data_IF_783484775311
#
_entry.id   IF_783484775311
#
_cell.length_a   1.000
_cell.length_b   1.000
_cell.length_c   1.000
_cell.angle_alpha   90.00
_cell.angle_beta   90.00
_cell.angle_gamma   90.00
#
_symmetry.space_group_name_H-M   'P 1'
#
loop_
_entity.id
_entity.type
_entity.pdbx_description
1 polymer ?
#
# COMPACT_ATOMS: atom_id res chain seq x y z
N UNK A 1 21.24 -26.21 18.53
CA UNK A 1 21.29 -26.50 17.46
C UNK A 1 20.37 -26.92 16.12
N UNK A 2 19.39 -25.24 16.23
CA UNK A 2 18.38 -25.26 15.45
C UNK A 2 18.76 -23.79 14.62
N UNK A 3 19.73 -23.13 14.19
CA UNK A 3 20.12 -22.43 13.41
C UNK A 3 20.71 -22.45 11.87
N UNK A 4 21.30 -24.12 12.04
CA UNK A 4 21.63 -24.04 10.41
C UNK A 4 20.08 -24.38 9.25
N UNK A 5 19.30 -25.05 10.07
CA UNK A 5 18.48 -25.61 9.14
C UNK A 5 17.38 -24.35 8.29
N UNK A 6 17.24 -23.30 9.70
CA UNK A 6 16.58 -22.37 9.02
C UNK A 6 16.90 -21.43 7.85
N UNK A 7 18.36 -21.25 7.92
CA UNK A 7 18.60 -20.82 6.74
C UNK A 7 18.52 -21.68 5.53
N UNK A 8 18.90 -22.97 5.12
CA UNK A 8 18.63 -23.79 4.10
C UNK A 8 17.25 -23.26 3.93
N UNK A 9 16.54 -23.86 4.40
CA UNK A 9 14.93 -23.45 4.22
C UNK A 9 14.68 -22.34 3.37
N UNK A 10 15.39 -21.03 4.04
CA UNK A 10 15.14 -19.86 3.15
C UNK A 10 15.53 -19.67 1.95
N UNK A 11 16.80 -20.40 2.22
CA UNK A 11 17.64 -20.50 0.40
C UNK A 11 16.84 -21.62 -0.31
N UNK A 12 16.43 -22.50 -0.05
CA UNK A 12 15.71 -23.20 -1.13
C UNK A 12 14.34 -22.27 -1.02
N UNK A 13 13.83 -22.10 -0.61
CA UNK A 13 12.29 -21.09 -1.07
C UNK A 13 13.11 -19.91 -1.87
N UNK A 14 13.69 -19.30 -1.82
CA UNK A 14 14.61 -18.21 -2.45
C UNK A 14 14.60 -18.72 -3.67
N UNK A 15 15.60 -20.00 -3.90
CA UNK A 15 15.70 -20.54 -5.11
C UNK A 15 14.38 -20.93 -5.64
N UNK A 16 13.69 -21.65 -5.31
CA UNK A 16 12.26 -21.96 -5.67
C UNK A 16 11.68 -20.73 -6.26
N UNK A 17 11.78 -19.14 -5.92
CA UNK A 17 10.98 -17.94 -5.93
C UNK A 17 11.58 -17.24 -7.28
N UNK A 18 12.79 -17.80 -6.99
CA UNK A 18 13.98 -17.51 -8.46
C UNK A 18 13.76 -17.88 -9.98
N UNK A 19 13.24 -19.47 -9.34
CA UNK A 19 13.11 -20.63 -10.55
C UNK A 19 11.62 -19.65 -11.35
N UNK A 20 10.84 -19.67 -10.31
CA UNK A 20 9.79 -18.96 -11.16
C UNK A 20 9.49 -17.99 -11.73
N UNK A 21 10.18 -16.68 -11.18
CA UNK A 21 10.90 -15.40 -12.14
C UNK A 21 11.51 -15.43 -13.22
N UNK A 22 12.64 -16.15 -13.10
CA UNK A 22 12.93 -16.85 -14.59
C UNK A 22 12.38 -17.76 -15.45
N UNK A 23 10.95 -18.33 -15.11
CA UNK A 23 10.31 -18.84 -15.43
C UNK A 23 9.30 -17.92 -17.04
N UNK A 24 8.95 -16.96 -15.40
CA UNK A 24 8.13 -16.63 -16.38
C UNK A 24 8.38 -14.63 -16.63
N UNK A 25 9.37 -14.16 -16.25
CA UNK A 25 10.02 -12.95 -16.79
C UNK A 25 9.28 -11.79 -15.81
N UNK A 26 9.54 -10.33 -15.93
CA UNK A 26 8.95 -9.22 -16.08
C UNK A 26 7.51 -10.02 -16.65
N UNK A 27 6.48 -8.99 -16.19
CA UNK A 27 4.85 -9.14 -16.84
C UNK A 27 5.22 -8.15 -17.72
N UNK A 28 4.17 -8.58 -18.97
CA UNK A 28 3.91 -7.45 -20.24
C UNK A 28 2.48 -7.35 -20.36
N UNK A 29 2.55 -6.11 -20.95
CA UNK A 29 1.28 -5.35 -21.71
C UNK A 29 0.34 -7.11 -21.88
N UNK A 30 0.81 -7.96 -22.76
CA UNK A 30 0.23 -9.24 -22.87
C UNK A 30 -0.83 -9.82 -21.72
N UNK A 31 0.02 -9.66 -20.72
CA UNK A 31 -0.88 -9.87 -19.63
C UNK A 31 -1.74 -8.89 -19.21
N UNK A 32 -3.01 -9.86 -18.77
CA UNK A 32 -4.34 -8.68 -18.66
C UNK A 32 -4.16 -7.75 -17.58
N UNK A 33 -3.70 -8.23 -16.38
CA UNK A 33 -3.63 -7.37 -14.96
C UNK A 33 -2.72 -6.16 -15.69
N UNK A 34 -1.85 -6.00 -16.94
CA UNK A 34 -0.64 -5.54 -17.07
C UNK A 34 -0.90 -4.44 -18.38
N UNK A 35 -1.85 -4.61 -18.78
CA UNK A 35 -2.27 -3.84 -20.10
C UNK A 35 -2.62 -2.88 -20.27
N UNK A 36 -2.41 -2.37 -19.26
CA UNK A 36 -2.63 -0.33 -19.09
C UNK A 36 -1.01 0.29 -18.30
N UNK A 37 -0.06 -1.15 -17.76
CA UNK A 37 0.60 -0.85 -16.86
C UNK A 37 1.85 0.07 -17.56
N UNK A 38 2.64 1.29 -17.06
CA UNK A 38 3.96 1.94 -17.07
C UNK A 38 4.81 1.16 -16.29
N UNK A 39 4.66 0.51 -15.65
CA UNK A 39 5.49 -0.23 -14.87
C UNK A 39 6.73 -1.16 -15.62
N UNK A 40 5.98 -1.88 -16.40
CA UNK A 40 5.87 -2.11 -17.81
C UNK A 40 7.26 -2.32 -18.69
N UNK A 41 7.34 -0.57 -19.49
CA UNK A 41 7.96 -0.05 -20.01
C UNK A 41 8.89 0.24 -18.88
N UNK A 42 9.02 0.29 -17.46
CA UNK A 42 10.29 1.10 -16.81
C UNK A 42 10.94 -0.21 -16.83
N UNK A 43 10.50 -1.10 -16.41
CA UNK A 43 11.31 -2.98 -16.27
C UNK A 43 11.74 -3.51 -17.26
N UNK A 44 11.38 -3.02 -18.71
CA UNK A 44 11.82 -3.34 -19.73
C UNK A 44 13.34 -2.92 -20.15
N UNK A 45 13.11 -1.70 -20.13
CA UNK A 45 14.04 -0.62 -20.44
C UNK A 45 15.24 -0.19 -19.69
N UNK A 46 15.09 -1.05 -18.04
CA UNK A 46 15.82 -0.95 -16.74
C UNK A 46 16.48 -2.71 -16.18
N UNK A 47 16.48 -3.15 -17.14
CA UNK A 47 17.07 -5.18 -16.99
C UNK A 47 18.43 -5.29 -16.43
N UNK A 48 19.11 -4.16 -16.86
CA UNK A 48 20.13 -3.86 -16.34
C UNK A 48 20.14 -3.51 -14.79
N UNK A 49 19.58 -3.36 -14.28
CA UNK A 49 19.77 -2.27 -12.96
C UNK A 49 20.56 -3.19 -11.89
N UNK A 50 21.62 -2.95 -11.28
CA UNK A 50 22.48 -3.87 -9.86
C UNK A 50 21.04 -3.55 -9.16
N UNK A 51 21.20 -5.12 -8.10
CA UNK A 51 20.46 -5.11 -6.98
C UNK A 51 21.51 -4.38 -6.02
N UNK A 52 20.70 -3.33 -5.40
CA UNK A 52 21.27 -2.98 -4.13
C UNK A 52 21.68 -3.96 -3.07
N UNK A 53 23.00 -3.68 -2.44
CA UNK A 53 22.89 -4.65 -1.44
C UNK A 53 23.28 -3.36 0.18
N UNK A 54 22.12 -3.56 1.20
CA UNK A 54 22.28 -2.66 2.02
C UNK A 54 23.12 -2.83 3.32
N UNK A 55 23.22 -1.74 3.52
CA UNK A 55 24.80 -1.40 4.43
C UNK A 55 24.30 -0.44 5.32
N UNK A 56 25.07 0.15 6.34
CA UNK A 56 24.57 1.38 7.55
C UNK A 56 24.56 2.88 6.44
N UNK A 57 23.06 3.20 6.99
CA UNK A 57 23.09 4.06 5.87
C UNK A 57 22.53 5.80 7.10
N UNK A 58 23.05 7.04 6.56
CA UNK A 58 22.48 8.29 7.10
C UNK A 58 21.46 8.49 7.63
N UNK A 59 20.46 9.39 8.30
CA UNK A 59 19.23 9.38 8.58
C UNK A 59 19.06 10.93 8.55
N UNK A 60 17.95 10.92 7.65
CA UNK A 60 17.42 12.39 7.41
C UNK A 60 16.58 12.91 8.48
N UNK A 61 16.69 13.33 9.43
CA UNK A 61 15.93 13.88 10.47
C UNK A 61 14.71 14.68 10.24
N UNK A 62 14.92 15.53 9.49
CA UNK A 62 14.22 17.02 8.96
C UNK A 62 12.54 16.15 8.48
N UNK A 63 12.58 14.79 8.28
CA UNK A 63 11.24 14.48 7.90
C UNK A 63 10.36 14.15 8.78
N UNK A 64 11.10 14.62 10.37
CA UNK A 64 10.18 13.64 11.26
C UNK A 64 9.07 14.64 11.67
N UNK A 65 7.98 13.79 11.50
CA UNK A 65 6.85 14.41 12.55
C UNK A 65 6.86 15.06 14.01
N UNK A 66 6.19 15.71 14.44
CA UNK A 66 6.75 16.81 15.56
C UNK A 66 5.35 16.09 16.58
N UNK A 67 4.89 15.53 16.60
CA UNK A 67 3.76 15.18 17.40
C UNK A 67 4.23 13.29 18.18
N UNK A 68 3.58 13.53 19.41
CA UNK A 68 4.36 12.36 20.19
C UNK A 68 3.66 10.78 19.25
N UNK A 69 5.03 9.81 18.96
CA UNK A 69 4.50 8.91 18.45
C UNK A 69 5.82 7.51 18.61
N UNK A 70 5.20 6.68 18.55
CA UNK A 70 6.42 5.89 18.27
C UNK A 70 7.41 4.95 16.92
N UNK A 71 8.67 5.38 17.10
CA UNK A 71 9.59 5.84 15.91
C UNK A 71 10.13 4.51 15.27
N UNK A 72 9.78 4.00 13.63
CA UNK A 72 10.68 3.66 12.99
C UNK A 72 11.24 4.04 12.06
N UNK A 73 12.87 3.90 12.27
CA UNK A 73 13.38 4.61 10.57
C UNK A 73 13.74 3.23 9.75
N UNK A 74 13.64 3.40 8.80
CA UNK A 74 14.09 2.35 7.21
C UNK A 74 14.63 3.44 6.31
N UNK A 75 16.09 2.86 6.39
CA UNK A 75 17.09 3.91 5.46
C UNK A 75 17.18 3.23 4.09
N UNK A 76 16.95 3.07 3.14
CA UNK A 76 17.39 2.05 1.87
C UNK A 76 16.70 0.73 2.24
N UNK A 77 15.84 0.18 2.88
CA UNK A 77 15.19 -1.03 3.29
C UNK A 77 15.73 -1.62 4.61
N UNK A 78 16.99 -0.84 5.49
CA UNK A 78 17.34 -1.40 6.26
C UNK A 78 16.39 -0.34 7.86
N UNK A 79 16.26 -1.21 8.79
CA UNK A 79 15.82 -0.52 10.26
C UNK A 79 17.55 -0.12 10.46
N UNK A 80 17.39 1.45 10.54
CA UNK A 80 18.45 2.10 11.31
C UNK A 80 17.97 2.85 13.04
N UNK A 81 17.07 2.96 12.80
CA UNK A 81 16.79 3.87 14.57
C UNK A 81 15.58 3.26 14.68
N UNK A 82 15.07 2.67 15.95
CA UNK A 82 13.53 2.60 16.33
C UNK A 82 13.61 3.88 18.15
N UNK A 83 12.69 4.53 18.49
CA UNK A 83 12.11 5.09 19.41
C UNK A 83 10.70 4.98 19.89
N UNK A 84 10.88 3.73 20.93
CA UNK A 84 9.50 3.61 21.22
C UNK A 84 9.20 4.38 22.48
N UNK A 85 8.37 4.83 23.11
CA UNK A 85 8.06 5.80 24.11
C UNK A 85 6.74 5.30 25.19
N UNK A 86 7.44 5.08 26.32
CA UNK A 86 6.39 4.93 27.50
C UNK A 86 6.47 3.14 27.66
N UNK A 87 4.83 2.91 27.97
CA UNK A 87 4.40 1.36 27.99
C UNK A 87 4.44 1.14 26.89
N UNK A 88 4.66 1.42 25.42
CA UNK A 88 4.67 1.07 24.16
C UNK A 88 5.70 0.21 24.04
N UNK A 89 6.77 0.38 24.48
CA UNK A 89 8.81 -0.22 24.26
C UNK A 89 8.41 -1.53 24.69
N UNK A 90 7.61 -2.41 25.92
CA UNK A 90 7.17 -3.64 25.83
C UNK A 90 6.23 -4.57 25.59
N UNK A 91 5.29 -3.40 24.60
CA UNK A 91 4.86 -4.01 22.89
C UNK A 91 4.93 -4.53 22.06
N UNK A 92 6.13 -4.00 22.18
CA UNK A 92 6.49 -3.87 20.22
C UNK A 92 7.80 -4.71 20.16
N UNK A 93 8.20 -5.21 19.36
CA UNK A 93 8.77 -6.10 18.74
C UNK A 93 9.82 -5.82 17.61
N UNK A 94 10.66 -5.23 17.10
CA UNK A 94 11.07 -5.01 16.12
C UNK A 94 12.73 -5.69 15.41
N UNK A 95 12.60 -6.58 14.17
CA UNK A 95 13.76 -7.10 14.02
C UNK A 95 14.44 -6.97 12.49
N UNK A 96 15.60 -6.92 12.10
CA UNK A 96 15.14 -7.44 10.36
C UNK A 96 14.66 -8.83 10.31
N UNK A 97 14.09 -8.56 8.94
CA UNK A 97 13.57 -9.69 8.59
C UNK A 97 14.90 -11.47 7.89
N UNK A 98 15.92 -10.72 7.70
CA UNK A 98 16.88 -11.92 8.12
C UNK A 98 16.83 -12.72 9.44
N UNK A 99 17.02 -11.53 10.54
CA UNK A 99 16.94 -12.11 12.19
C UNK A 99 15.91 -12.83 12.28
N UNK A 100 14.66 -12.30 11.89
CA UNK A 100 13.14 -13.29 11.95
C UNK A 100 12.85 -14.91 11.27
N UNK A 101 13.43 -14.75 10.22
CA UNK A 101 14.12 -15.99 9.67
C UNK A 101 14.72 -16.88 10.55
N UNK A 102 16.02 -16.52 11.23
CA UNK A 102 16.81 -17.39 12.19
C UNK A 102 16.12 -18.06 12.91
N UNK A 103 15.20 -17.04 13.89
CA UNK A 103 14.23 -17.60 14.80
C UNK A 103 13.27 -18.03 14.74
N UNK A 104 12.51 -17.82 13.43
CA UNK A 104 10.74 -18.15 13.71
C UNK A 104 10.92 -18.97 12.00
N UNK A 105 10.78 -20.36 11.98
CA UNK A 105 10.52 -21.10 11.15
C UNK A 105 9.26 -21.90 10.46
N UNK A 106 8.13 -21.57 11.16
CA UNK A 106 6.52 -21.77 11.46
C UNK A 106 6.10 -20.90 10.50
N UNK A 107 6.63 -19.86 9.97
CA UNK A 107 5.56 -18.97 9.55
C UNK A 107 6.14 -18.73 7.59
N UNK A 108 7.20 -19.29 7.18
CA UNK A 108 8.09 -19.30 6.11
C UNK A 108 7.47 -19.19 4.83
N UNK A 109 6.62 -20.40 4.47
CA UNK A 109 5.43 -20.74 3.54
C UNK A 109 4.62 -20.22 3.30
N UNK A 110 4.02 -19.12 4.11
CA UNK A 110 3.17 -18.47 4.22
C UNK A 110 3.87 -16.64 3.59
N UNK A 111 4.85 -16.49 4.03
CA UNK A 111 6.03 -15.74 3.57
C UNK A 111 6.31 -15.30 1.79
N UNK A 112 6.43 -16.75 1.86
CA UNK A 112 6.91 -17.11 0.42
C UNK A 112 5.47 -17.30 -0.88
N UNK A 113 4.23 -16.79 -0.01
CA UNK A 113 3.24 -18.16 -0.38
C UNK A 113 2.79 -17.66 -2.20
N UNK A 114 3.16 -16.15 -2.80
CA UNK A 114 2.63 -16.21 -3.82
C UNK A 114 3.34 -16.10 -5.35
N UNK A 115 3.17 -17.76 -5.82
CA UNK A 115 3.64 -18.22 -6.66
C UNK A 115 3.16 -17.65 -8.02
N UNK A 116 2.02 -17.05 -8.23
CA UNK A 116 1.96 -16.11 -9.38
C UNK A 116 2.14 -15.11 -9.93
N UNK A 117 2.47 -14.53 -9.23
CA UNK A 117 2.59 -13.19 -9.45
C UNK A 117 4.22 -12.93 -9.68
N UNK A 118 4.81 -12.72 -10.31
CA UNK A 118 6.36 -12.78 -11.12
C UNK A 118 7.30 -11.54 -10.30
N UNK A 119 6.50 -10.73 -10.11
CA UNK A 119 7.61 -9.40 -9.02
C UNK A 119 7.39 -10.04 -7.47
N UNK A 120 6.66 -10.30 -7.61
CA UNK A 120 6.26 -10.93 -6.01
C UNK A 120 7.10 -11.99 -5.55
N UNK A 121 7.35 -12.95 -7.17
CA UNK A 121 8.34 -13.66 -6.87
C UNK A 121 9.75 -13.36 -6.52
N UNK A 122 10.66 -12.37 -7.98
CA UNK A 122 11.75 -11.74 -7.85
C UNK A 122 11.75 -11.06 -6.69
N UNK A 123 10.91 -10.47 -5.79
CA UNK A 123 10.99 -10.08 -4.90
C UNK A 123 11.76 -11.16 -3.40
N UNK A 124 10.80 -12.53 -3.71
CA UNK A 124 10.93 -13.30 -2.54
C UNK A 124 12.32 -13.91 -2.92
N UNK A 125 13.04 -13.58 -4.01
CA UNK A 125 14.15 -14.60 -4.40
C UNK A 125 15.51 -13.35 -4.30
N UNK A 126 15.41 -11.96 -4.22
CA UNK A 126 16.12 -10.72 -4.38
C UNK A 126 16.26 -10.47 -2.92
N UNK A 127 15.08 -10.35 -1.81
CA UNK A 127 15.00 -9.20 -0.71
C UNK A 127 16.26 -9.37 0.05
N UNK A 128 17.04 -9.11 0.12
CA UNK A 128 17.79 -8.26 1.25
C UNK A 128 17.82 -7.80 2.59
N UNK A 129 16.66 -6.51 2.45
CA UNK A 129 16.40 -5.47 3.20
C UNK A 129 15.16 -6.15 3.77
N UNK A 130 14.25 -4.98 4.83
CA UNK A 130 13.04 -5.32 5.88
C UNK A 130 13.38 -5.80 6.91
N UNK A 131 11.81 -5.88 7.36
CA UNK A 131 11.69 -5.90 9.31
C UNK A 131 10.59 -6.88 9.53
N UNK A 132 10.61 -7.45 10.70
CA UNK A 132 9.62 -7.61 11.28
C UNK A 132 9.53 -6.91 12.33
N UNK A 133 7.80 -6.87 12.68
CA UNK A 133 7.30 -5.89 13.38
C UNK A 133 5.97 -6.94 14.52
N UNK A 134 5.98 -7.12 15.45
CA UNK A 134 5.39 -7.65 16.23
C UNK A 134 4.66 -6.44 17.10
N UNK A 135 3.35 -6.50 17.08
CA UNK A 135 2.72 -5.68 17.96
C UNK A 135 1.75 -6.36 18.63
N UNK A 136 1.99 -6.82 20.34
CA UNK A 136 1.82 -7.81 21.74
C UNK A 136 0.08 -7.67 22.11
N UNK A 137 0.25 -6.21 22.10
CA UNK A 137 -0.95 -5.34 23.24
C UNK A 137 -1.41 -4.04 22.38
N UNK A 138 -2.65 -3.66 22.55
CA UNK A 138 -3.25 -2.11 22.74
C UNK A 138 -2.14 -1.23 22.65
N UNK A 139 -1.83 -0.17 21.82
CA UNK A 139 -0.62 0.81 21.52
C UNK A 139 -1.12 2.02 21.92
N UNK A 140 -0.46 3.08 22.79
CA UNK A 140 -1.16 3.94 23.17
C UNK A 140 -0.94 5.57 22.47
N UNK A 141 -0.03 5.26 21.47
CA UNK A 141 0.55 6.05 20.48
C UNK A 141 0.79 4.83 19.05
N UNK A 142 0.69 5.59 18.50
CA UNK A 142 0.66 5.64 17.10
C UNK A 142 1.93 4.96 16.36
N UNK A 143 2.38 4.39 15.68
CA UNK A 143 3.84 3.82 15.21
C UNK A 143 3.82 4.71 13.61
N UNK A 144 4.92 5.54 14.37
CA UNK A 144 5.17 6.11 12.58
C UNK A 144 6.93 5.34 12.14
N UNK A 145 6.81 4.71 10.60
CA UNK A 145 7.70 4.27 10.41
C UNK A 145 7.93 5.22 9.05
N UNK A 146 8.84 5.67 8.78
CA UNK A 146 9.70 6.37 8.28
C UNK A 146 10.41 5.56 7.08
N UNK A 147 9.87 5.45 5.84
CA UNK A 147 11.09 4.73 4.59
C UNK A 147 11.69 5.90 3.96
N UNK A 148 13.15 5.88 4.31
CA UNK A 148 14.07 7.16 3.85
C UNK A 148 14.24 6.51 2.68
N UNK A 149 15.19 6.47 1.22
CA UNK A 149 15.26 6.38 0.30
C UNK A 149 16.32 7.43 -0.79
N UNK A 150 17.48 7.32 -0.63
CA UNK A 150 18.77 7.85 -1.05
C UNK A 150 19.21 7.54 -2.11
N UNK A 151 20.09 8.99 -2.36
CA UNK A 151 20.87 8.67 -3.87
C UNK A 151 21.64 7.49 -3.86
N UNK A 152 22.41 6.49 -2.73
CA UNK A 152 22.81 5.43 -2.73
C UNK A 152 22.43 4.04 -3.57
N UNK A 153 21.15 4.74 -3.47
CA UNK A 153 20.26 3.56 -4.59
C UNK A 153 19.80 3.96 -5.90
N UNK A 154 20.40 4.68 -5.97
CA UNK A 154 20.02 5.61 -7.61
C UNK A 154 20.90 4.78 -8.94
N UNK A 155 20.20 4.26 -9.68
CA UNK A 155 20.24 3.79 -10.23
C UNK A 155 20.22 2.52 -10.74
N UNK A 156 19.77 1.78 -9.39
CA UNK A 156 19.84 0.24 -8.63
C UNK A 156 18.31 0.03 -8.57
N UNK A 157 18.18 -1.69 -8.33
CA UNK A 157 17.26 -2.42 -7.43
C UNK A 157 17.10 -2.45 -6.28
N UNK A 158 16.51 -1.93 -5.09
CA UNK A 158 16.20 -2.46 -4.05
C UNK A 158 14.76 -2.72 -3.76
N UNK A 159 14.74 -4.26 -3.34
CA UNK A 159 13.91 -5.49 -2.68
C UNK A 159 14.14 -5.07 -1.30
N UNK A 160 12.92 -4.96 -0.74
CA UNK A 160 12.13 -4.91 0.43
C UNK A 160 11.31 -6.04 0.91
N UNK A 161 11.49 -6.93 1.75
CA UNK A 161 10.17 -7.51 2.62
C UNK A 161 10.45 -7.39 3.82
N UNK A 162 8.45 -7.46 4.30
CA UNK A 162 8.49 -6.62 5.31
C UNK A 162 7.24 -7.66 6.01
N UNK A 163 7.53 -8.34 7.54
CA UNK A 163 6.70 -8.68 7.95
C UNK A 163 5.74 -8.09 8.98
N UNK A 164 4.47 -7.96 9.50
CA UNK A 164 3.60 -7.32 10.76
C UNK A 164 2.88 -7.96 11.04
N UNK A 165 2.84 -8.25 12.27
CA UNK A 165 1.84 -9.52 13.21
C UNK A 165 1.59 -8.81 14.21
N UNK A 166 0.49 -8.62 14.49
CA UNK A 166 -0.88 -7.67 15.68
C UNK A 166 -1.29 -9.20 16.12
N UNK A 167 -1.22 -9.35 17.19
CA UNK A 167 -1.24 -10.25 18.15
C UNK A 167 -3.43 -10.03 18.40
N UNK A 168 -3.64 -11.68 19.03
CA UNK A 168 -4.80 -11.21 19.93
C UNK A 168 -5.10 -10.01 20.19
N UNK A 169 -6.40 -9.98 20.20
CA UNK A 169 -6.93 -8.93 20.92
C UNK A 169 -6.33 -7.23 21.02
N UNK A 170 -5.50 -6.66 20.29
CA UNK A 170 -4.42 -5.40 20.06
C UNK A 170 -4.96 -4.75 19.29
N UNK A 171 -5.00 -3.64 19.66
CA UNK A 171 -5.08 -2.37 19.06
C UNK A 171 -3.99 -1.52 18.38
N UNK A 172 -3.76 -0.76 17.09
CA UNK A 172 -2.81 -0.24 16.80
C UNK A 172 -3.15 1.04 15.87
N UNK A 173 -2.37 1.98 15.49
CA UNK A 173 -2.09 2.73 14.24
C UNK A 173 -0.77 2.79 13.74
N UNK A 174 -0.73 2.55 12.43
CA UNK A 174 0.40 2.48 11.93
C UNK A 174 0.53 3.43 10.59
N UNK A 175 1.45 4.37 10.77
CA UNK A 175 1.58 5.25 9.57
C UNK A 175 2.67 5.39 9.21
N UNK A 176 2.87 4.66 7.49
CA UNK A 176 3.98 4.88 7.04
C UNK A 176 4.14 5.91 5.86
N UNK A 177 5.45 6.82 5.97
CA UNK A 177 5.63 7.85 5.41
C UNK A 177 6.80 7.48 4.59
N UNK A 178 6.49 7.48 3.43
CA UNK A 178 7.64 7.48 1.58
C UNK A 178 8.09 8.56 2.03
N UNK A 179 9.50 8.97 2.14
CA UNK A 179 10.72 10.00 1.26
C UNK A 179 11.54 9.28 0.65
N UNK A 180 11.53 10.24 -0.70
CA UNK A 180 12.57 9.24 -2.27
C UNK A 180 13.37 10.39 -2.42
N UNK A 181 14.65 10.60 -1.89
CA UNK A 181 15.64 11.67 -2.58
C UNK A 181 16.10 11.01 -3.68
N UNK A 182 16.17 9.69 -4.00
CA UNK A 182 16.59 8.96 -5.02
C UNK A 182 16.39 9.32 -6.43
N UNK A 183 17.10 8.30 -7.85
CA UNK A 183 16.04 8.51 -9.47
C UNK A 183 16.80 7.59 -10.09
N UNK A 184 15.56 7.50 -10.68
CA UNK A 184 15.87 6.17 -11.69
C UNK A 184 15.98 4.77 -11.05
N UNK A 185 15.54 4.78 -9.56
CA UNK A 185 15.57 3.65 -8.88
C UNK A 185 14.18 2.39 -8.99
N UNK A 186 14.38 1.16 -9.50
CA UNK A 186 13.10 0.21 -9.08
C UNK A 186 13.19 0.11 -7.42
N UNK A 187 11.87 0.40 -7.10
CA UNK A 187 11.54 0.07 -5.32
C UNK A 187 10.52 -1.23 -5.58
N UNK A 188 11.04 -2.56 -5.11
CA UNK A 188 10.01 -3.75 -5.13
C UNK A 188 9.76 -4.02 -3.17
N UNK A 189 8.98 -3.59 -2.88
CA UNK A 189 8.33 -3.75 -1.42
C UNK A 189 7.44 -5.12 -1.05
N UNK A 190 7.37 -5.69 -0.79
CA UNK A 190 6.32 -6.80 -0.14
C UNK A 190 6.21 -6.96 1.30
N UNK A 191 4.81 -6.65 1.50
CA UNK A 191 3.99 -6.42 3.13
C UNK A 191 3.24 -7.63 3.55
N UNK A 192 3.78 -8.49 4.25
CA UNK A 192 2.65 -9.32 4.84
C UNK A 192 2.27 -9.03 6.09
N UNK A 193 1.21 -9.11 5.98
CA UNK A 193 0.29 -8.36 7.55
C UNK A 193 -0.86 -9.12 8.06
N UNK A 194 -0.34 -10.37 9.31
CA UNK A 194 -1.29 -10.95 9.91
C UNK A 194 -1.71 -10.43 10.92
N UNK A 195 -3.53 -10.52 10.99
CA UNK A 195 -4.64 -9.30 11.86
C UNK A 195 -4.62 -10.97 13.14
N UNK A 196 -4.74 -11.03 13.74
CA UNK A 196 -5.34 -11.90 14.82
C UNK A 196 -6.70 -11.62 15.45
N UNK A 197 -6.60 -12.66 15.69
CA UNK A 197 -8.49 -12.45 16.33
C UNK A 197 -8.66 -11.32 17.52
N UNK A 198 -9.55 -10.88 16.98
CA UNK A 198 -10.31 -9.78 18.05
C UNK A 198 -9.13 -8.58 17.71
N UNK A 199 -8.47 -8.29 16.97
CA UNK A 199 -7.70 -7.24 16.63
C UNK A 199 -7.65 -6.07 15.65
N UNK A 200 -7.42 -5.19 16.09
CA UNK A 200 -8.07 -3.96 15.10
C UNK A 200 -6.35 -3.41 14.36
N UNK A 201 -6.11 -3.15 13.16
CA UNK A 201 -5.48 -1.67 13.13
C UNK A 201 -5.53 -1.17 11.72
N UNK A 202 -4.65 -0.11 12.15
CA UNK A 202 -5.41 1.00 11.35
C UNK A 202 -3.69 0.98 9.95
N UNK A 203 -3.70 1.06 9.09
CA UNK A 203 -2.47 1.11 8.85
C UNK A 203 -2.87 2.60 7.36
N UNK A 204 -2.12 3.64 7.87
CA UNK A 204 -2.20 4.77 6.88
C UNK A 204 -1.14 4.97 6.34
N UNK A 205 -0.85 5.07 4.60
CA UNK A 205 0.40 5.46 3.89
C UNK A 205 0.31 7.00 2.93
N UNK A 206 1.25 7.71 3.32
CA UNK A 206 1.46 9.13 2.24
C UNK A 206 2.70 8.67 1.26
N UNK A 207 2.57 8.83 0.25
CA UNK A 207 3.35 8.64 -0.46
C UNK A 207 3.60 10.37 -1.29
N UNK A 208 5.07 10.67 -0.56
CA UNK A 208 5.02 12.04 -1.12
C UNK A 208 6.59 12.48 -1.80
N UNK A 209 7.12 12.65 -2.69
CA UNK A 209 7.96 13.20 -3.18
C UNK A 209 8.10 13.05 -4.60
N UNK A 210 8.60 14.22 -5.22
CA UNK A 210 8.84 14.14 -6.99
C UNK A 210 10.29 13.58 -7.14
N UNK A 211 10.29 12.49 -7.31
CA UNK A 211 11.46 11.59 -7.91
C UNK A 211 10.88 10.70 -9.01
N UNK A 212 12.10 10.55 -10.10
CA UNK A 212 11.45 9.71 -11.55
C UNK A 212 11.83 8.09 -11.11
N UNK A 213 11.37 7.72 -10.12
CA UNK A 213 11.71 6.36 -9.81
C UNK A 213 10.40 5.20 -10.05
N UNK A 214 10.30 4.47 -10.09
CA UNK A 214 9.35 3.07 -10.27
C UNK A 214 9.44 2.80 -9.26
N UNK A 215 8.08 2.44 -8.51
CA UNK A 215 7.34 1.76 -7.26
C UNK A 215 6.78 0.28 -7.16
N UNK A 216 6.91 -0.80 -6.62
CA UNK A 216 5.99 -1.70 -6.77
C UNK A 216 6.05 -2.37 -5.28
N UNK A 217 4.56 -1.95 -4.82
CA UNK A 217 4.13 -2.68 -3.50
C UNK A 217 3.68 -4.23 -3.58
N UNK A 218 3.56 -5.07 -2.77
CA UNK A 218 3.04 -5.79 -2.83
C UNK A 218 2.36 -6.20 -1.42
N UNK A 219 0.91 -5.98 -0.69
CA UNK A 219 0.49 -6.10 0.33
C UNK A 219 -0.08 -6.88 0.26
N UNK A 220 0.09 -8.20 1.16
CA UNK A 220 -0.88 -9.49 1.83
C UNK A 220 -0.99 -9.09 3.03
N UNK A 221 -2.91 -8.95 3.25
CA UNK A 221 -3.22 -9.12 4.56
C UNK A 221 -3.82 -9.85 4.85
N UNK A 222 -3.57 -10.94 5.79
CA UNK A 222 -4.48 -12.13 6.53
C UNK A 222 -5.48 -11.56 7.87
N UNK A 223 -6.84 -11.83 7.88
CA UNK A 223 -7.51 -11.03 8.70
C UNK A 223 -8.61 -12.88 9.33
N UNK A 224 -7.98 -12.53 10.77
CA UNK A 224 -8.61 -13.64 11.72
C UNK A 224 -10.21 -13.17 12.17
N UNK A 225 -10.86 -14.19 13.21
CA UNK A 225 -12.30 -13.49 13.69
C UNK A 225 -12.40 -12.46 14.45
N UNK A 226 -13.21 -11.89 13.32
CA UNK A 226 -13.58 -10.45 14.64
C UNK A 226 -12.59 -9.29 14.58
N UNK A 227 -11.57 -9.54 13.04
CA UNK A 227 -10.60 -8.31 13.42
C UNK A 227 -11.02 -7.43 12.13
N UNK A 228 -10.25 -6.20 12.25
CA UNK A 228 -10.31 -5.44 11.26
C UNK A 228 -9.05 -4.56 10.96
N UNK A 229 -9.43 -4.40 9.69
CA UNK A 229 -8.32 -3.65 9.09
C UNK A 229 -8.83 -2.63 8.34
N UNK A 230 -8.19 -1.22 8.22
CA UNK A 230 -8.48 0.08 7.95
C UNK A 230 -7.20 0.03 7.19
N UNK A 231 -7.10 0.79 5.63
CA UNK A 231 -6.31 1.36 5.22
C UNK A 231 -6.68 2.60 4.54
N UNK A 232 -5.98 3.75 4.84
CA UNK A 232 -5.81 4.41 4.14
C UNK A 232 -4.60 5.00 3.19
N UNK A 233 -4.56 4.82 1.60
CA UNK A 233 -3.47 5.52 1.02
C UNK A 233 -3.66 7.11 0.60
N UNK A 234 -2.78 8.01 0.46
CA UNK A 234 -2.72 9.14 -0.03
C UNK A 234 -1.33 8.85 -0.95
N UNK A 235 -1.72 9.73 -2.30
CA UNK A 235 -0.30 9.43 -2.89
C UNK A 235 -0.55 10.59 -3.58
N UNK A 236 0.53 11.20 -4.15
CA UNK A 236 1.01 12.52 -5.12
C UNK A 236 2.20 12.61 -5.78
N UNK A 237 2.82 13.30 -6.00
CA UNK A 237 4.17 13.49 -6.75
C UNK A 237 5.27 12.34 -6.77
N UNK A 238 4.68 11.17 -6.91
CA UNK A 238 5.20 10.01 -7.53
C UNK A 238 5.05 9.77 -9.46
N UNK A 239 6.23 9.96 -10.02
CA UNK A 239 6.13 9.18 -11.02
C UNK A 239 5.61 7.66 -11.47
N UNK A 240 6.00 6.88 -11.12
CA UNK A 240 5.48 5.58 -11.44
C UNK A 240 5.45 4.73 -9.95
N UNK A 241 4.38 4.55 -9.80
CA UNK A 241 3.55 3.43 -8.60
C UNK A 241 2.86 2.45 -9.01
N UNK A 242 2.65 0.71 -8.49
CA UNK A 242 1.84 0.09 -8.89
C UNK A 242 1.81 -0.27 -7.86
N UNK A 243 0.60 -0.64 -6.84
CA UNK A 243 0.07 -0.88 -5.46
C UNK A 243 -0.96 -2.16 -6.27
N UNK A 244 -0.27 -3.21 -5.41
CA UNK A 244 -1.06 -4.21 -5.34
C UNK A 244 -1.60 -4.88 -3.98
N UNK A 245 -2.71 -5.02 -3.44
CA UNK A 245 -3.24 -5.40 -2.17
C UNK A 245 -4.36 -7.01 -2.06
N UNK A 246 -3.44 -7.77 -1.93
CA UNK A 246 -4.63 -9.16 -1.43
C UNK A 246 -4.63 -8.78 -0.05
N UNK A 247 -6.07 -8.90 0.17
CA UNK A 247 -7.00 -9.48 1.15
C UNK A 247 -7.48 -10.44 1.84
N UNK A 248 -7.08 -11.42 1.93
CA UNK A 248 -7.42 -12.46 2.86
C UNK A 248 -8.62 -12.24 4.06
N UNK A 249 -10.08 -12.66 4.07
CA UNK A 249 -10.87 -12.51 5.30
C UNK A 249 -11.58 -13.91 5.56
N UNK A 250 -10.20 -14.51 6.48
CA UNK A 250 -10.16 -16.19 6.88
C UNK A 250 -11.29 -16.73 7.12
N UNK A 251 -11.84 -15.57 8.49
CA UNK A 251 -12.35 -15.93 9.42
C UNK A 251 -13.96 -15.33 9.54
N UNK A 252 -14.80 -15.92 9.95
CA UNK A 252 -15.92 -15.33 10.55
C UNK A 252 -15.90 -14.01 11.65
N UNK A 253 -16.51 -12.76 10.90
CA UNK A 253 -16.70 -11.47 11.26
C UNK A 253 -15.28 -10.54 11.50
N UNK A 254 -14.49 -11.08 9.92
CA UNK A 254 -13.67 -10.13 9.88
C UNK A 254 -13.99 -9.47 8.82
N UNK A 255 -13.20 -7.90 9.33
CA UNK A 255 -13.64 -6.77 8.22
C UNK A 255 -12.43 -6.33 7.85
N UNK A 256 -12.87 -5.59 6.44
CA UNK A 256 -11.55 -4.88 5.90
C UNK A 256 -12.28 -3.21 5.49
N UNK A 257 -11.49 -2.49 5.23
CA UNK A 257 -11.95 -1.00 4.74
C UNK A 257 -10.67 0.23 3.92
N UNK A 258 -10.81 0.00 2.97
CA UNK A 258 -10.03 0.07 2.23
C UNK A 258 -10.45 1.94 1.56
N UNK A 259 -9.22 2.83 1.52
CA UNK A 259 -9.31 4.39 1.24
C UNK A 259 -8.58 4.43 0.45
N UNK A 260 -8.68 5.01 -0.59
CA UNK A 260 -7.41 5.57 -1.62
C UNK A 260 -7.76 7.50 -1.83
N UNK A 261 -7.22 7.92 -1.62
CA UNK A 261 -7.01 9.82 -2.25
C UNK A 261 -5.38 10.00 -3.05
N UNK A 262 -5.78 10.11 -4.53
CA UNK A 262 -4.83 10.53 -5.54
C UNK A 262 -5.23 12.00 -6.27
N UNK A 263 -3.83 12.22 -6.28
CA UNK A 263 -4.28 13.60 -6.94
C UNK A 263 -2.52 13.35 -7.63
N UNK A 264 -2.97 13.21 -9.02
CA UNK A 264 -1.91 12.74 -9.81
C UNK A 264 -1.70 13.73 -11.12
N UNK A 265 -0.61 14.82 -11.47
CA UNK A 265 -0.71 15.45 -13.00
C UNK A 265 1.12 15.16 -13.48
N UNK A 266 1.27 15.87 -14.20
CA UNK A 266 1.77 15.58 -15.56
C UNK A 266 2.38 14.39 -15.80
N UNK A 267 3.64 13.63 -16.00
CA UNK A 267 3.80 12.48 -16.30
C UNK A 267 3.67 11.09 -15.33
N UNK A 268 2.69 11.31 -14.29
CA UNK A 268 2.29 10.51 -13.14
C UNK A 268 1.91 9.27 -13.61
N UNK A 269 2.03 7.66 -13.47
CA UNK A 269 1.29 6.95 -13.58
C UNK A 269 0.99 5.91 -12.27
N UNK A 270 -0.33 6.02 -11.73
CA UNK A 270 -0.47 5.59 -10.58
C UNK A 270 -1.58 4.38 -10.96
N UNK A 271 -0.93 3.27 -10.56
CA UNK A 271 -1.88 2.27 -10.68
C UNK A 271 -2.08 0.93 -8.88
N UNK A 272 -3.50 0.96 -9.10
CA UNK A 272 -3.98 0.68 -7.77
C UNK A 272 -4.66 -1.10 -8.31
N UNK A 273 -4.72 -2.19 -7.69
CA UNK A 273 -4.78 -3.51 -8.06
C UNK A 273 -5.20 -4.05 -6.26
N UNK A 274 -6.65 -4.10 -6.33
CA UNK A 274 -7.06 -4.99 -5.35
C UNK A 274 -7.82 -6.44 -5.38
N UNK A 275 -7.34 -7.06 -4.64
CA UNK A 275 -8.36 -8.34 -4.80
C UNK A 275 -8.55 -8.84 -3.03
N UNK A 276 -9.72 -8.84 -2.77
CA UNK A 276 -10.47 -8.90 -1.47
C UNK A 276 -11.21 -10.18 -1.65
N UNK A 277 -10.59 -11.35 -0.96
CA UNK A 277 -11.15 -13.06 -0.41
C UNK A 277 -11.92 -12.99 0.77
N UNK A 278 -13.02 -12.91 0.09
CA UNK A 278 -13.85 -13.49 1.09
C UNK A 278 -13.95 -14.99 2.02
N UNK A 279 -13.79 -15.62 2.46
CA UNK A 279 -13.54 -17.11 2.68
C UNK A 279 -14.55 -17.79 3.99
N UNK A 280 -15.02 -16.79 4.67
CA UNK A 280 -15.60 -16.84 5.41
C UNK A 280 -16.86 -16.57 5.75
N UNK A 281 -17.72 -16.88 6.30
CA UNK A 281 -19.41 -15.98 6.63
C UNK A 281 -19.35 -14.96 7.15
N UNK A 282 -20.51 -13.89 7.14
CA UNK A 282 -20.44 -12.76 7.58
C UNK A 282 -19.15 -11.74 7.78
N UNK A 283 -18.85 -11.41 6.66
CA UNK A 283 -17.67 -10.72 6.44
C UNK A 283 -18.12 -9.77 5.71
N UNK A 284 -16.88 -8.39 6.03
CA UNK A 284 -17.61 -7.36 5.31
C UNK A 284 -16.61 -6.78 4.35
N UNK A 285 -16.49 -5.86 3.60
CA UNK A 285 -15.17 -5.21 3.06
C UNK A 285 -16.63 -3.85 2.26
N UNK A 286 -15.05 -2.90 2.11
CA UNK A 286 -15.56 -1.77 1.89
C UNK A 286 -14.52 -0.94 1.29
N UNK A 287 -14.66 -0.68 -0.04
CA UNK A 287 -13.13 0.21 -1.24
C UNK A 287 -13.65 1.31 -1.70
N UNK A 288 -13.32 2.42 -1.26
CA UNK A 288 -13.50 3.85 -1.63
C UNK A 288 -12.39 4.54 -1.89
N UNK A 289 -12.25 4.43 -3.54
CA UNK A 289 -11.16 5.43 -4.09
C UNK A 289 -11.81 6.55 -5.12
N UNK A 290 -10.85 7.97 -4.31
CA UNK A 290 -11.25 9.26 -4.94
C UNK A 290 -9.75 9.44 -5.64
N UNK A 291 -9.98 10.02 -7.19
CA UNK A 291 -8.59 9.92 -8.02
C UNK A 291 -8.90 11.32 -8.69
N UNK A 292 -8.32 12.71 -8.65
CA UNK A 292 -7.81 13.70 -9.60
C UNK A 292 -6.78 13.41 -10.52
N UNK A 293 -6.79 13.43 -11.78
CA UNK A 293 -5.97 13.05 -12.72
C UNK A 293 -6.46 14.41 -13.67
N UNK A 294 -4.86 14.88 -14.11
CA UNK A 294 -4.88 16.06 -14.46
C UNK A 294 -3.21 16.28 -15.44
N UNK A 295 -3.24 17.01 -16.55
CA UNK A 295 -2.48 17.58 -17.58
C UNK A 295 -2.32 16.05 -18.26
N UNK A 296 -1.18 14.99 -18.58
CA UNK A 296 -1.13 13.65 -19.16
C UNK A 296 -1.10 12.88 -18.40
N UNK A 297 -1.44 12.89 -17.00
CA UNK A 297 -1.40 11.73 -15.82
C UNK A 297 -2.25 10.54 -16.05
N UNK A 298 -2.04 9.32 -16.13
CA UNK A 298 -2.61 8.03 -15.85
C UNK A 298 -2.79 7.60 -14.58
N UNK A 299 -4.37 7.24 -14.31
CA UNK A 299 -4.71 6.22 -13.24
C UNK A 299 -5.05 5.20 -13.49
N UNK A 300 -4.53 4.35 -13.12
CA UNK A 300 -5.80 2.52 -13.20
C UNK A 300 -6.30 2.60 -11.57
N UNK A 301 -7.29 1.87 -11.82
CA UNK A 301 -8.03 0.86 -10.15
C UNK A 301 -8.56 -0.30 -10.97
N UNK A 302 -7.71 -1.54 -10.16
CA UNK A 302 -8.58 -2.52 -11.14
C UNK A 302 -8.61 -3.43 -9.50
N UNK A 303 -10.29 -3.33 -9.48
CA UNK A 303 -10.23 -4.04 -7.83
C UNK A 303 -11.37 -5.19 -8.09
N UNK A 304 -10.88 -6.55 -7.28
CA UNK A 304 -11.87 -7.62 -8.00
C UNK A 304 -12.45 -7.77 -6.42
N UNK A 305 -13.40 -8.43 -5.99
CA UNK A 305 -14.55 -8.98 -5.01
C UNK A 305 -14.64 -10.49 -5.26
N UNK A 306 -13.78 -11.55 -4.43
CA UNK A 306 -14.06 -12.86 -4.60
C UNK A 306 -15.10 -13.22 -3.29
N UNK A 307 -16.36 -13.86 -3.75
CA UNK A 307 -16.79 -14.43 -2.42
C UNK A 307 -16.83 -15.67 -2.46
N UNK A 308 -16.26 -16.77 -1.79
CA UNK A 308 -16.33 -18.44 -1.79
C UNK A 308 -17.55 -18.32 -1.62
N UNK A 309 -17.96 -19.76 -1.88
CA UNK A 309 -19.16 -20.64 -1.37
C UNK A 309 -19.91 -20.84 -0.33
N UNK A 310 -18.79 -20.95 0.42
CA UNK A 310 -19.16 -20.76 2.53
C UNK A 310 -19.42 -19.45 2.62
N UNK A 311 -18.88 -18.33 1.81
CA UNK A 311 -18.59 -16.96 2.63
C UNK A 311 -20.10 -16.37 2.55
N UNK A 312 -20.86 -17.52 3.43
CA UNK A 312 -22.80 -16.42 3.32
C UNK A 312 -22.63 -15.37 3.82
N UNK A 313 -23.64 -14.36 4.23
CA UNK A 313 -24.10 -12.93 4.61
C UNK A 313 -22.65 -12.40 4.38
N UNK A 314 -21.51 -12.38 3.34
CA UNK A 314 -20.92 -11.43 2.87
C UNK A 314 -21.22 -9.92 2.68
N UNK A 315 -21.07 -8.65 2.84
CA UNK A 315 -21.23 -7.02 2.78
C UNK A 315 -20.25 -7.15 1.79
N UNK A 316 -20.04 -6.87 0.55
CA UNK A 316 -18.67 -6.59 -0.13
C UNK A 316 -19.35 -5.38 -1.12
N UNK A 317 -18.57 -3.94 -1.04
CA UNK A 317 -18.89 -2.87 -1.98
C UNK A 317 -17.36 -2.13 -2.13
N UNK A 318 -17.91 -2.22 -3.92
CA UNK A 318 -16.52 -1.21 -4.15
C UNK A 318 -17.03 0.57 -4.85
N UNK A 319 -16.28 1.46 -4.54
CA UNK A 319 -17.26 2.35 -5.06
C UNK A 319 -15.69 3.14 -5.79
N UNK A 320 -15.58 3.40 -6.85
CA UNK A 320 -14.23 4.16 -7.58
C UNK A 320 -14.30 5.52 -8.30
N UNK A 321 -14.50 6.64 -7.97
CA UNK A 321 -14.64 8.08 -8.54
C UNK A 321 -13.04 8.49 -9.02
N UNK A 322 -13.10 9.12 -10.90
CA UNK A 322 -12.00 10.07 -10.36
C UNK A 322 -12.44 11.14 -11.07
N UNK A 323 -12.25 12.29 -11.18
CA UNK A 323 -12.18 13.63 -11.98
C UNK A 323 -10.83 13.69 -12.67
N UNK A 324 -11.49 14.31 -14.36
CA UNK A 324 -10.38 14.45 -15.50
C UNK A 324 -10.51 15.95 -15.10
N UNK A 325 -8.78 16.58 -14.77
CA UNK A 325 -9.22 17.90 -15.28
C UNK A 325 -8.49 18.31 -16.66
N UNK A 326 -7.93 17.44 -17.62
CA UNK A 326 -7.31 17.62 -18.90
C UNK A 326 -8.05 17.01 -19.47
N UNK A 327 -7.76 16.90 -21.14
CA UNK A 327 -8.44 16.06 -22.38
C UNK A 327 -7.38 15.02 -22.73
N UNK A 328 -6.16 15.19 -22.07
CA UNK A 328 -4.86 14.38 -22.16
C UNK A 328 -4.90 13.20 -21.33
N UNK A 329 -5.21 13.70 -19.94
CA UNK A 329 -5.43 12.74 -18.87
C UNK A 329 -6.09 11.47 -19.20
N UNK A 330 -5.89 10.21 -18.27
CA UNK A 330 -6.95 9.29 -18.62
C UNK A 330 -6.92 8.31 -17.08
N UNK A 331 -8.16 7.81 -17.12
CA UNK A 331 -8.22 6.94 -15.97
C UNK A 331 -8.48 5.88 -16.11
N UNK A 332 -8.19 4.84 -15.79
CA UNK A 332 -8.71 3.15 -16.03
C UNK A 332 -9.67 2.65 -14.97
N UNK A 333 -10.54 2.34 -15.04
CA UNK A 333 -11.29 1.27 -13.33
C UNK A 333 -12.00 0.26 -14.34
N UNK A 334 -11.71 -0.75 -13.68
CA UNK A 334 -12.23 -2.02 -13.45
C UNK A 334 -12.35 -2.97 -12.42
N UNK A 335 -14.21 -2.48 -12.35
CA UNK A 335 -14.46 -2.98 -11.10
C UNK A 335 -14.58 -4.82 -11.28
N UNK A 336 -14.19 -5.48 -10.85
CA UNK A 336 -14.80 -7.12 -10.39
C UNK A 336 -15.59 -7.94 -9.67
N UNK A 337 -16.31 -8.00 -9.79
CA UNK A 337 -17.27 -9.30 -8.97
C UNK A 337 -17.32 -10.51 -9.18
N UNK A 338 -17.00 -11.25 -8.31
CA UNK A 338 -16.87 -13.26 -9.08
C UNK A 338 -17.43 -13.76 -7.88
N UNK A 339 -18.98 -14.47 -7.60
CA UNK A 339 -19.46 -14.74 -6.12
C UNK A 339 -19.76 -15.95 -6.76
N UNK A 340 -19.51 -16.83 -5.56
CA UNK A 340 -20.14 -18.21 -5.29
C UNK A 340 -21.24 -18.05 -4.15
N UNK A 341 -21.36 -17.92 -3.34
CA UNK A 341 -22.21 -18.02 -2.37
C UNK A 341 -23.40 -17.03 -2.89
N UNK A 342 -24.82 -17.00 -2.18
CA UNK A 342 -25.92 -17.33 -2.64
C UNK A 342 -27.09 -15.89 -1.73
N UNK A 343 -26.78 -15.80 -0.24
CA UNK A 343 -27.08 -15.08 0.41
C UNK A 343 -25.72 -13.73 0.74
N UNK A 344 -25.55 -12.92 0.14
CA UNK A 344 -24.75 -11.64 0.09
C UNK A 344 -25.02 -10.29 -0.25
N UNK A 345 -24.30 -9.53 -0.45
CA UNK A 345 -24.31 -8.10 -0.18
C UNK A 345 -24.08 -7.49 -0.76
N UNK A 346 -23.79 -7.38 -2.20
CA UNK A 346 -22.41 -6.91 -2.79
C UNK A 346 -22.61 -6.00 -4.81
N UNK A 347 -21.68 -5.12 -4.38
CA UNK A 347 -22.34 -3.89 -5.46
C UNK A 347 -20.50 -3.36 -5.39
N UNK A 348 -20.49 -2.98 -6.94
CA UNK A 348 -19.80 -2.05 -7.03
C UNK A 348 -19.84 -0.53 -7.83
N UNK A 349 -19.47 0.41 -7.89
CA UNK A 349 -19.29 1.45 -8.95
C UNK A 349 -18.45 2.45 -9.21
N UNK A 350 -18.61 2.91 -10.55
CA UNK A 350 -17.45 3.31 -11.03
C UNK A 350 -17.77 4.67 -11.81
N UNK A 351 -17.06 5.48 -11.59
CA UNK A 351 -17.68 7.32 -12.44
C UNK A 351 -16.42 7.51 -12.91
N UNK A 352 -16.22 8.13 -13.79
CA UNK A 352 -15.19 9.02 -14.18
C UNK A 352 -15.64 10.37 -15.03
N UNK A 353 -15.59 11.49 -14.47
CA UNK A 353 -16.46 12.37 -14.86
C UNK A 353 -15.14 14.13 -15.29
N UNK A 354 -16.09 14.91 -16.07
CA UNK A 354 -14.65 16.13 -15.93
C UNK A 354 -15.13 16.94 -14.79
N UNK A 355 -14.61 18.27 -14.30
CA UNK A 355 -14.62 18.74 -13.36
C UNK A 355 -16.42 19.51 -13.53
N UNK A 356 -17.42 19.54 -12.92
CA UNK A 356 -18.22 19.76 -12.31
C UNK A 356 -18.62 21.72 -13.00
N UNK A 357 -19.15 21.98 -14.41
CA UNK A 357 -18.57 23.12 -14.86
C UNK A 357 -20.03 24.25 -14.03
N UNK A 358 -21.14 23.70 -13.27
CA UNK A 358 -22.00 24.10 -12.72
C UNK A 358 -21.71 24.99 -11.01
N UNK A 359 -21.02 23.53 -10.72
CA UNK A 359 -20.60 24.16 -9.44
C UNK A 359 -19.39 25.14 -9.45
N UNK A 360 -18.38 25.07 -10.58
CA UNK A 360 -17.37 25.80 -10.51
C UNK A 360 -18.17 27.40 -11.19
N UNK A 361 -19.26 27.56 -11.75
CA UNK A 361 -19.70 28.75 -12.40
C UNK A 361 -20.67 29.13 -10.91
N UNK A 362 -20.96 28.43 -10.14
CA UNK A 362 -21.87 28.40 -9.36
C UNK A 362 -20.97 29.28 -8.12
N UNK A 363 -19.47 29.14 -7.89
CA UNK A 363 -18.72 29.29 -6.90
C UNK A 363 -18.02 30.87 -7.70
N UNK A 364 -17.78 30.48 -8.63
CA UNK A 364 -16.98 31.57 -9.77
C UNK A 364 -18.73 33.18 -9.78
N UNK A 365 -19.81 32.80 -9.96
CA UNK A 365 -20.70 33.86 -9.22
C UNK A 365 -21.08 34.56 -8.72
N UNK A 366 -20.37 33.70 -7.43
CA UNK A 366 -20.35 34.23 -5.65
C UNK A 366 -19.16 35.40 -6.10
N UNK A 367 -18.22 35.44 -6.61
CA UNK A 367 -17.03 36.31 -6.47
C UNK A 367 -15.40 35.54 -6.48
N UNK A 368 -15.95 34.27 -6.03
CA UNK A 368 -14.29 33.21 -5.98
C UNK A 368 -13.63 33.34 -7.01
N UNK A 369 -12.60 33.75 -7.26
CA UNK A 369 -11.83 33.07 -8.51
C UNK A 369 -11.54 31.97 -9.25
N UNK A 370 -11.32 32.12 -10.66
CA UNK A 370 -11.47 30.44 -10.84
C UNK A 370 -10.82 29.47 -10.49
N UNK A 371 -9.43 30.07 -10.69
CA UNK A 371 -8.16 28.75 -10.14
C UNK A 371 -8.49 28.68 -8.47
N UNK A 372 -8.95 29.57 -7.83
CA UNK A 372 -9.59 29.16 -5.88
C UNK A 372 -10.63 28.27 -6.21
N UNK A 373 -11.71 28.34 -6.90
CA UNK A 373 -12.99 27.89 -7.10
C UNK A 373 -12.71 26.54 -7.76
N UNK A 374 -12.04 26.32 -8.18
CA UNK A 374 -11.52 24.70 -8.50
C UNK A 374 -10.79 24.19 -7.59
N UNK A 375 -9.66 24.62 -6.35
CA UNK A 375 -9.15 24.18 -5.60
C UNK A 375 -9.92 23.58 -4.69
N UNK A 376 -10.99 24.41 -4.51
CA UNK A 376 -12.30 24.32 -3.49
C UNK A 376 -13.14 22.72 -4.02
N UNK A 377 -13.43 23.05 -4.91
CA UNK A 377 -14.11 21.80 -5.95
C UNK A 377 -13.30 20.37 -6.02
N UNK A 378 -12.07 20.29 -5.79
CA UNK A 378 -11.16 19.23 -5.61
C UNK A 378 -10.63 19.32 -4.41
N UNK A 379 -10.89 19.47 -3.52
CA UNK A 379 -10.47 20.03 -1.97
C UNK A 379 -12.14 18.86 -1.50
N UNK A 380 -12.98 19.32 -2.10
CA UNK A 380 -14.39 18.62 -1.49
C UNK A 380 -14.29 17.40 -2.18
N UNK A 381 -13.58 17.04 -3.09
CA UNK A 381 -13.76 15.85 -3.70
C UNK A 381 -13.23 14.97 -2.98
N UNK A 382 -11.77 15.06 -2.84
CA UNK A 382 -10.72 14.90 -2.29
C UNK A 382 -10.83 14.09 -0.68
N UNK A 383 -11.63 15.30 -0.24
CA UNK A 383 -11.97 15.13 1.80
C UNK A 383 -13.14 13.76 1.88
N UNK A 384 -14.29 14.04 0.93
CA UNK A 384 -14.98 12.82 0.99
C UNK A 384 -14.36 11.14 1.52
N UNK A 385 -13.41 10.92 0.89
CA UNK A 385 -12.86 9.91 1.10
C UNK A 385 -12.04 10.49 2.56
N UNK A 386 -11.29 11.17 2.99
CA UNK A 386 -10.30 11.42 3.90
C UNK A 386 -11.20 11.55 5.15
N UNK A 387 -12.03 12.12 5.00
CA UNK A 387 -13.73 11.50 6.22
C UNK A 387 -13.63 10.33 6.63
N UNK A 388 -13.60 9.06 5.83
CA UNK A 388 -13.49 7.50 6.23
C UNK A 388 -12.60 7.49 7.14
N UNK A 389 -11.57 7.67 7.60
CA UNK A 389 -10.78 7.76 8.80
C UNK A 389 -11.19 7.94 9.38
N UNK A 390 -10.91 6.71 10.51
CA UNK A 390 -11.43 6.86 11.46
C UNK A 390 -10.75 6.75 12.84
N UNK A 391 -9.65 7.56 12.47
CA UNK A 391 -8.63 8.18 13.40
C UNK A 391 -8.43 9.97 13.42
N UNK A 392 -9.22 10.48 13.99
CA UNK A 392 -9.25 12.20 13.77
C UNK A 392 -7.99 12.74 13.37
N UNK A 393 -7.09 12.44 14.38
CA UNK A 393 -5.31 13.12 14.38
C UNK A 393 -4.99 12.59 12.66
N UNK A 394 -4.89 11.39 12.23
CA UNK A 394 -4.27 11.05 10.83
C UNK A 394 -5.75 11.73 9.89
N UNK A 395 -7.09 11.65 10.47
CA UNK A 395 -7.77 12.83 9.24
C UNK A 395 -6.96 14.01 8.96
N UNK A 396 -7.25 14.66 10.31
CA UNK A 396 -6.89 15.82 10.47
C UNK A 396 -5.86 16.04 9.55
N UNK A 397 -4.45 15.36 9.67
CA UNK A 397 -3.45 15.46 9.20
C UNK A 397 -3.34 15.22 7.40
N UNK A 398 -3.92 13.96 7.02
CA UNK A 398 -4.30 14.51 5.69
C UNK A 398 -5.26 15.47 5.16
N UNK A 399 -6.33 16.09 5.33
CA UNK A 399 -6.86 17.00 5.21
C UNK A 399 -5.97 18.51 4.95
N UNK A 400 -5.61 18.80 6.01
CA UNK A 400 -4.14 19.70 5.78
C UNK A 400 -3.04 19.29 4.59
N UNK A 401 -2.20 17.99 4.35
CA UNK A 401 -1.99 17.59 3.41
C UNK A 401 -2.35 18.25 2.05
N UNK A 402 -3.90 17.81 2.03
CA UNK A 402 -4.37 18.38 0.32
C UNK A 402 -4.69 19.92 0.23
N UNK A 403 -4.47 20.80 1.87
CA UNK A 403 -4.96 21.62 1.26
C UNK A 403 -3.52 22.35 0.93
N UNK A 404 -2.50 22.18 1.44
CA UNK A 404 -0.78 21.99 1.82
C UNK A 404 -0.67 22.30 -0.32
N UNK A 405 -1.20 20.86 -0.95
CA UNK A 405 -1.12 20.08 -1.75
C UNK A 405 -1.83 21.06 -2.96
N UNK A 406 -2.60 21.81 -2.74
CA UNK A 406 -3.34 22.61 -3.38
C UNK A 406 -3.71 24.26 -2.98
N UNK A 407 -2.49 24.67 -2.48
CA UNK A 407 -2.05 26.00 -2.17
C UNK A 407 -0.71 26.42 -2.78
#
# INVERSE_FOLDING_TARGET
MNTITDIKEVNELRTLSLNLFNKHGYPTRKDEDWKQSQLNYFLENNKQLEIYKPNNETINEKVFENFKHNKIVIVNGLVQKTDFVGKDKDKLIITTIDEYYKKNNKHLSKLFSNKKNPLVAANNALAKAGFYLEIKDNLDLPIIIYHQYNSKIDQKQLHQKNYILINKNSKASVFEKFTNENKKTFISINTNIDVEQNSHIKNYILNSNNTENCIYRFKKVNIAASANYESFIFSNIVKTIRDEVEINLNESLSECYLYYAQFLKNNEDHEIKVKINHLAENTQSYQFSKSIVDVTAKGVYQGKIFVDQIAQKTNGYQLIKSVLLSDQCTFHSKPELEIYADDVKCSHGSSSTSLNKDELFYLMARGIPEVQAKRLIIQGFLSEVIEKISDENFKNYFLKKTEDMLS
#
